data_IF_481329328611
#
_entry.id   IF_481329328611
#
_cell.length_a   1.000
_cell.length_b   1.000
_cell.length_c   1.000
_cell.angle_alpha   90.00
_cell.angle_beta   90.00
_cell.angle_gamma   90.00
#
_symmetry.space_group_name_H-M   'P 1'
#
loop_
_entity.id
_entity.type
_entity.pdbx_description
1 polymer ?
#
# COMPACT_ATOMS: atom_id res chain seq x y z
N UNK A 1 22.35 -14.56 1.08
CA UNK A 1 20.84 -14.59 0.50
C UNK A 1 20.21 -13.18 0.62
N UNK A 2 19.96 -12.58 -0.28
CA UNK A 2 19.74 -11.34 -0.45
C UNK A 2 17.98 -10.81 0.27
N UNK A 3 17.88 -10.57 1.24
CA UNK A 3 16.33 -10.52 2.58
C UNK A 3 16.06 -8.94 1.82
N UNK A 4 15.25 -9.45 0.52
CA UNK A 4 14.52 -8.32 -0.45
C UNK A 4 13.09 -8.59 -0.63
N UNK A 5 12.12 -8.25 0.08
CA UNK A 5 10.50 -8.10 0.09
C UNK A 5 10.60 -7.44 -1.16
N UNK A 6 9.73 -8.63 -2.73
CA UNK A 6 9.24 -8.29 -3.63
C UNK A 6 7.81 -8.00 -3.45
N UNK A 7 7.23 -7.17 -4.10
CA UNK A 7 5.54 -7.32 -4.56
C UNK A 7 5.52 -6.99 -6.11
N UNK A 8 4.61 -8.34 -6.41
CA UNK A 8 4.43 -8.82 -7.71
C UNK A 8 3.06 -8.47 -8.15
N UNK A 9 2.75 -7.88 -9.08
CA UNK A 9 1.47 -7.77 -10.12
C UNK A 9 1.39 -7.69 -11.63
N UNK A 10 0.57 -8.00 -12.21
CA UNK A 10 0.72 -8.05 -13.62
C UNK A 10 1.32 -7.41 -14.36
N UNK A 11 1.69 -5.84 -13.74
CA UNK A 11 2.53 -4.33 -14.70
C UNK A 11 4.29 -4.61 -13.95
N UNK A 12 4.43 -5.76 -13.29
CA UNK A 12 5.97 -5.89 -12.60
C UNK A 12 6.04 -6.62 -11.44
N UNK A 13 7.56 -6.51 -11.28
CA UNK A 13 8.22 -6.79 -9.86
C UNK A 13 8.51 -5.78 -9.22
N UNK A 14 8.26 -5.58 -7.71
CA UNK A 14 8.60 -3.79 -7.73
C UNK A 14 9.49 -3.83 -6.00
N UNK A 15 10.42 -3.61 -6.15
CA UNK A 15 11.11 -3.61 -4.75
C UNK A 15 10.37 -2.86 -3.32
N UNK A 16 9.79 -3.63 -2.26
CA UNK A 16 9.45 -2.78 -1.05
C UNK A 16 10.67 -1.96 -0.60
N UNK A 17 10.66 -0.59 -0.42
CA UNK A 17 11.24 -0.21 0.01
C UNK A 17 11.11 -0.02 1.78
N UNK A 18 10.00 0.48 1.80
CA UNK A 18 9.55 0.87 3.09
C UNK A 18 7.82 0.25 3.49
N UNK A 19 7.47 -0.24 4.64
CA UNK A 19 5.74 -0.68 4.74
C UNK A 19 5.44 0.22 6.14
N UNK A 20 4.90 1.24 6.12
CA UNK A 20 4.39 1.96 6.98
C UNK A 20 2.46 1.78 7.18
N UNK A 21 2.77 0.80 8.36
CA UNK A 21 1.63 0.22 9.04
C UNK A 21 0.84 1.61 9.79
N UNK A 22 0.88 2.36 10.02
CA UNK A 22 0.70 3.59 10.69
C UNK A 22 -0.42 4.12 9.93
N UNK A 23 -0.21 4.21 8.62
CA UNK A 23 -0.61 4.73 7.36
C UNK A 23 -1.07 4.17 6.19
N UNK A 24 -0.72 2.65 6.87
CA UNK A 24 -1.54 1.50 5.33
C UNK A 24 -0.75 1.77 4.43
N UNK A 25 0.33 2.34 4.47
CA UNK A 25 1.16 2.62 2.98
C UNK A 25 2.49 1.74 2.71
N UNK A 26 2.31 1.55 1.02
CA UNK A 26 3.98 0.81 0.95
C UNK A 26 4.30 1.43 -0.04
N UNK A 27 5.36 1.73 0.22
CA UNK A 27 6.71 2.25 -0.90
C UNK A 27 7.36 0.56 -1.54
N UNK A 28 6.95 1.49 -3.22
CA UNK A 28 7.60 0.43 -3.89
C UNK A 28 8.56 1.39 -4.82
N UNK A 29 9.42 0.41 -4.97
CA UNK A 29 10.69 0.76 -6.12
C UNK A 29 10.55 -0.27 -7.78
N UNK A 30 10.75 1.07 -8.68
CA UNK A 30 10.57 -0.07 -9.55
C UNK A 30 12.25 0.69 -10.46
N UNK A 31 13.26 -1.09 -10.73
CA UNK A 31 14.07 -0.56 -11.45
C UNK A 31 14.34 0.10 -12.94
N UNK A 32 13.12 0.08 -13.55
CA UNK A 32 13.08 0.23 -14.85
C UNK A 32 12.52 2.06 -14.64
N UNK A 33 12.42 3.09 -13.39
CA UNK A 33 11.53 3.92 -13.53
C UNK A 33 13.15 5.10 -13.66
N UNK A 34 12.84 6.10 -14.24
CA UNK A 34 13.37 7.38 -14.28
C UNK A 34 13.80 8.03 -12.41
N UNK A 35 14.80 8.84 -12.47
CA UNK A 35 15.40 9.63 -11.22
C UNK A 35 15.84 10.49 -11.43
N UNK A 36 16.05 11.31 -10.54
CA UNK A 36 16.99 12.87 -11.06
C UNK A 36 18.35 12.13 -11.20
N UNK A 37 19.05 11.09 -11.08
CA UNK A 37 20.08 11.24 -11.09
C UNK A 37 20.11 10.13 -12.66
N UNK A 38 19.50 9.63 -13.15
CA UNK A 38 19.12 8.48 -14.26
C UNK A 38 18.03 8.94 -14.70
N UNK A 39 18.24 9.01 -15.99
CA UNK A 39 16.64 8.62 -17.08
C UNK A 39 17.34 7.21 -17.58
N UNK A 40 16.26 6.47 -17.77
CA UNK A 40 15.75 5.23 -18.52
C UNK A 40 15.35 5.00 -19.37
N UNK A 41 15.37 5.38 -20.67
CA UNK A 41 15.13 5.41 -22.31
C UNK A 41 14.59 3.72 -22.47
N UNK A 42 13.86 3.95 -23.43
CA UNK A 42 13.82 2.60 -24.53
C UNK A 42 12.33 1.67 -24.04
N UNK A 43 11.51 2.08 -23.65
CA UNK A 43 10.22 1.53 -22.95
C UNK A 43 10.80 0.08 -22.47
N UNK A 44 11.70 0.11 -21.62
CA UNK A 44 11.96 -1.16 -20.71
C UNK A 44 11.27 -1.46 -19.46
N UNK A 45 10.67 -0.10 -19.09
CA UNK A 45 9.90 -0.40 -18.03
C UNK A 45 8.16 -0.98 -18.56
N UNK A 46 7.61 -1.91 -18.03
CA UNK A 46 6.04 -1.84 -18.41
C UNK A 46 5.15 -0.90 -17.74
N UNK A 47 5.76 -0.24 -16.82
CA UNK A 47 4.58 1.14 -16.04
C UNK A 47 4.37 0.53 -14.42
N UNK A 48 3.57 1.12 -14.56
CA UNK A 48 2.50 0.31 -13.02
C UNK A 48 1.31 0.58 -13.35
N UNK A 49 0.83 -0.29 -13.32
CA UNK A 49 -0.98 -0.87 -13.47
C UNK A 49 -1.18 -1.37 -12.27
N UNK A 50 -2.55 -1.35 -11.16
CA UNK A 50 -2.87 -2.12 -10.63
C UNK A 50 -3.97 -2.70 -11.08
N UNK A 51 -4.52 -3.99 -10.66
CA UNK A 51 -5.61 -4.66 -11.49
C UNK A 51 -6.65 -4.61 -11.17
N UNK A 52 -7.65 -4.59 -11.74
CA UNK A 52 -9.11 -3.62 -11.16
C UNK A 52 -9.46 -4.60 -10.25
N UNK A 53 -9.26 -6.45 -9.89
CA UNK A 53 -9.41 -6.66 -8.44
C UNK A 53 -8.86 -6.55 -6.96
N UNK A 54 -7.33 -5.75 -7.86
CA UNK A 54 -6.80 -5.11 -6.78
C UNK A 54 -6.99 -3.70 -6.09
N UNK A 55 -7.56 -3.08 -6.94
CA UNK A 55 -7.69 -1.57 -7.10
C UNK A 55 -8.59 -1.27 -5.79
N UNK A 56 -9.62 -2.12 -5.48
CA UNK A 56 -10.47 -1.48 -3.94
C UNK A 56 -9.55 -1.61 -2.42
N UNK A 57 -8.30 -2.33 -2.77
CA UNK A 57 -7.53 -2.70 -1.21
C UNK A 57 -6.40 -2.08 -1.56
N UNK A 58 -5.82 -1.42 -2.87
CA UNK A 58 -4.32 -1.05 -3.10
C UNK A 58 -5.01 0.04 -4.19
N UNK A 59 -4.26 1.34 -3.86
CA UNK A 59 -4.23 2.19 -4.76
C UNK A 59 -3.11 3.05 -4.93
N UNK A 60 -2.69 3.82 -5.76
CA UNK A 60 -1.43 4.79 -5.11
C UNK A 60 -1.88 5.97 -4.58
N UNK A 61 -1.31 6.38 -3.58
CA UNK A 61 -2.08 7.63 -2.99
C UNK A 61 -1.93 9.01 -4.07
N UNK A 62 -2.70 9.79 -3.99
CA UNK A 62 -2.54 10.55 -4.76
C UNK A 62 -1.08 11.87 -4.96
N UNK A 63 -0.46 11.95 -3.96
CA UNK A 63 0.45 12.53 -3.87
C UNK A 63 1.49 12.26 -4.50
N UNK A 64 1.70 11.04 -5.24
CA UNK A 64 2.40 10.62 -6.30
C UNK A 64 2.35 11.07 -7.01
N UNK A 65 3.71 11.67 -7.75
CA UNK A 65 3.36 12.55 -9.26
C UNK A 65 3.79 11.52 -10.34
N UNK A 66 3.07 11.53 -11.09
CA UNK A 66 4.15 10.57 -12.43
C UNK A 66 4.58 11.43 -13.64
N UNK A 67 5.59 11.31 -14.09
CA UNK A 67 6.56 12.24 -15.47
C UNK A 67 6.45 10.81 -15.68
N UNK A 68 5.40 11.16 -17.01
CA UNK A 68 6.18 10.52 -18.83
C UNK A 68 6.75 10.80 -20.09
N UNK A 69 7.87 10.67 -20.20
CA UNK A 69 8.70 10.91 -20.70
C UNK A 69 9.12 10.85 -22.05
N UNK A 70 9.59 11.36 -23.00
CA UNK A 70 9.94 11.33 -24.73
C UNK A 70 8.42 10.13 -25.30
N UNK A 71 7.15 11.20 -24.81
CA UNK A 71 5.77 10.42 -25.69
C UNK A 71 5.46 11.20 -26.85
N UNK A 72 5.36 10.27 -27.87
CA UNK A 72 5.47 10.93 -28.91
C UNK A 72 4.02 11.51 -29.74
N UNK A 73 3.65 12.42 -30.41
CA UNK A 73 2.74 13.51 -30.59
C UNK A 73 1.64 12.99 -30.89
N UNK A 74 1.26 11.15 -31.34
CA UNK A 74 0.35 10.64 -31.15
C UNK A 74 -0.10 10.17 -29.67
N UNK A 75 0.73 9.88 -28.75
CA UNK A 75 0.26 9.48 -27.45
C UNK A 75 -1.37 10.04 -27.18
N UNK A 76 -2.40 9.10 -26.41
CA UNK A 76 -3.61 9.23 -25.96
C UNK A 76 -3.44 10.90 -25.34
N UNK A 77 -2.68 10.77 -24.42
CA UNK A 77 -2.10 11.89 -23.90
C UNK A 77 -2.49 13.51 -24.14
N UNK A 78 -1.97 13.38 -25.35
CA UNK A 78 -1.62 14.91 -26.32
C UNK A 78 -2.71 14.67 -27.71
N UNK A 79 -3.92 13.52 -27.63
CA UNK A 79 -5.13 13.99 -28.33
C UNK A 79 -5.92 14.65 -28.30
N UNK A 80 -5.97 16.15 -29.65
CA UNK A 80 -6.70 17.44 -29.28
C UNK A 80 -6.10 18.55 -28.90
N UNK A 81 -4.41 17.86 -28.50
CA UNK A 81 -3.57 19.25 -28.62
C UNK A 81 -3.33 20.18 -29.96
N UNK A 82 -3.01 21.01 -29.77
CA UNK A 82 -3.20 22.51 -28.93
C UNK A 82 -4.38 22.66 -28.51
N UNK A 83 -5.50 22.27 -29.58
CA UNK A 83 -7.18 22.63 -28.69
C UNK A 83 -7.91 22.55 -27.71
N UNK A 84 -6.93 20.93 -26.70
CA UNK A 84 -7.36 21.05 -25.83
C UNK A 84 -6.68 20.78 -24.29
N UNK A 85 -7.22 21.13 -23.30
CA UNK A 85 -5.79 21.27 -22.61
C UNK A 85 -5.63 19.61 -22.48
N UNK A 86 -4.35 20.11 -22.10
CA UNK A 86 -3.15 18.57 -21.67
C UNK A 86 -3.70 18.48 -20.45
N UNK A 87 -3.60 17.24 -20.07
CA UNK A 87 -3.81 16.55 -18.54
C UNK A 87 -2.57 16.95 -17.73
N UNK A 88 -1.23 17.16 -18.59
CA UNK A 88 -0.01 17.53 -17.75
C UNK A 88 0.22 18.95 -16.82
N UNK A 89 0.26 18.52 -15.73
CA UNK A 89 0.19 19.76 -13.98
C UNK A 89 1.15 19.39 -13.32
N UNK A 90 1.59 20.48 -12.65
CA UNK A 90 2.31 19.88 -11.19
C UNK A 90 1.30 19.03 -10.21
N UNK A 91 1.77 18.37 -9.76
CA UNK A 91 1.62 17.64 -8.84
C UNK A 91 1.92 17.29 -7.51
N UNK A 92 1.34 18.46 -5.95
CA UNK A 92 2.02 18.38 -4.47
C UNK A 92 3.09 19.19 -4.54
N UNK A 93 3.41 20.55 -5.71
CA UNK A 93 4.54 20.90 -6.03
C UNK A 93 5.79 20.81 -6.81
N UNK A 94 5.44 19.47 -7.18
CA UNK A 94 6.56 18.33 -8.57
C UNK A 94 6.12 18.33 -9.83
N UNK A 95 6.65 18.75 -10.58
CA UNK A 95 6.35 19.34 -11.84
C UNK A 95 7.72 18.75 -12.80
N UNK A 96 7.43 19.01 -14.28
CA UNK A 96 7.98 18.95 -15.09
C UNK A 96 9.64 19.72 -15.16
N UNK A 97 8.89 21.08 -15.15
CA UNK A 97 9.99 22.36 -15.39
C UNK A 97 10.63 21.94 -13.93
N UNK A 98 10.99 21.85 -12.54
CA UNK A 98 11.61 21.36 -11.55
C UNK A 98 11.68 20.08 -12.25
N UNK A 99 11.76 19.45 -12.44
CA UNK A 99 12.21 17.77 -12.93
C UNK A 99 13.42 17.70 -13.91
N UNK A 100 13.07 19.09 -14.66
CA UNK A 100 14.73 19.07 -15.86
C UNK A 100 15.49 19.82 -15.26
N UNK A 101 15.50 20.30 -13.97
CA UNK A 101 16.54 20.55 -13.07
C UNK A 101 17.55 19.40 -13.08
N UNK A 102 17.09 18.40 -13.01
CA UNK A 102 18.01 17.34 -12.64
C UNK A 102 18.86 16.68 -13.54
N UNK A 103 20.22 16.38 -13.41
CA UNK A 103 21.54 16.42 -13.59
C UNK A 103 21.27 15.19 -14.63
N UNK A 104 20.66 14.11 -14.73
CA UNK A 104 19.99 13.09 -15.61
C UNK A 104 20.04 13.82 -17.10
N UNK A 105 19.52 15.01 -17.11
CA UNK A 105 18.44 15.24 -18.34
C UNK A 105 19.86 15.60 -19.13
N UNK A 106 20.77 16.39 -18.15
CA UNK A 106 22.41 16.78 -19.15
C UNK A 106 22.81 15.48 -19.82
N UNK A 107 22.79 14.77 -18.96
CA UNK A 107 23.71 13.25 -19.67
C UNK A 107 22.77 12.65 -20.95
N UNK A 108 21.53 13.12 -20.91
CA UNK A 108 20.66 12.63 -22.52
C UNK A 108 20.77 13.41 -23.56
N UNK A 109 21.54 14.87 -23.14
CA UNK A 109 21.27 15.93 -24.16
C UNK A 109 20.41 16.66 -24.48
N UNK A 110 19.47 16.26 -23.94
CA UNK A 110 18.29 17.41 -23.95
C UNK A 110 18.18 18.10 -22.85
N UNK A 111 18.76 19.39 -23.48
CA UNK A 111 19.31 20.54 -22.58
C UNK A 111 18.26 21.33 -23.51
N UNK A 112 17.21 21.51 -22.68
CA UNK A 112 16.07 22.27 -22.91
C UNK A 112 15.46 22.65 -24.18
N UNK A 113 15.24 22.10 -25.21
CA UNK A 113 14.58 22.33 -26.41
C UNK A 113 13.69 22.20 -26.09
N UNK A 114 13.04 23.17 -24.63
CA UNK A 114 11.36 23.41 -24.12
C UNK A 114 11.20 24.42 -25.93
N UNK A 115 10.36 24.35 -26.57
CA UNK A 115 9.50 24.44 -27.36
C UNK A 115 9.89 25.92 -28.11
N UNK A 116 10.68 26.27 -28.63
CA UNK A 116 11.31 27.33 -29.10
C UNK A 116 10.98 27.17 -30.47
N UNK A 117 10.17 26.07 -30.81
CA UNK A 117 9.31 25.73 -31.92
C UNK A 117 8.24 25.22 -31.99
N UNK A 118 7.27 25.38 -30.98
CA UNK A 118 5.98 25.20 -30.99
C UNK A 118 4.74 24.77 -31.78
N UNK A 119 5.14 23.44 -31.97
CA UNK A 119 4.30 22.51 -32.30
C UNK A 119 4.25 21.27 -32.04
N UNK A 120 5.26 20.69 -31.10
CA UNK A 120 5.23 19.09 -30.35
C UNK A 120 4.84 19.19 -28.88
N UNK A 121 4.36 18.20 -28.73
CA UNK A 121 4.21 17.35 -27.23
C UNK A 121 5.29 18.00 -26.45
N UNK A 122 5.21 18.30 -25.45
CA UNK A 122 6.95 18.58 -24.15
C UNK A 122 7.22 17.23 -23.80
N UNK A 123 8.19 17.29 -23.31
CA UNK A 123 9.33 16.14 -23.14
C UNK A 123 9.08 15.79 -22.08
N UNK A 124 8.12 15.94 -21.23
CA UNK A 124 8.06 15.45 -19.84
C UNK A 124 6.71 16.12 -19.99
N UNK A 125 5.75 15.41 -19.36
CA UNK A 125 4.56 15.66 -18.80
C UNK A 125 4.13 14.69 -17.56
N UNK A 126 3.75 15.55 -16.56
CA UNK A 126 3.75 15.55 -15.09
C UNK A 126 1.94 15.42 -14.86
N UNK A 127 1.34 14.55 -13.81
CA UNK A 127 0.02 13.62 -13.76
C UNK A 127 0.21 13.07 -12.47
N UNK A 128 -1.14 13.21 -11.85
CA UNK A 128 -1.65 12.11 -10.85
C UNK A 128 -1.79 10.93 -11.38
N UNK A 129 -2.06 9.73 -10.59
CA UNK A 129 -2.41 8.51 -10.78
C UNK A 129 -3.98 8.53 -11.05
N UNK A 130 -4.68 9.43 -10.39
CA UNK A 130 -6.08 9.66 -10.40
C UNK A 130 -6.54 10.28 -12.53
N UNK A 131 -5.43 10.65 -12.70
CA UNK A 131 -5.64 11.30 -14.34
C UNK A 131 -5.67 10.49 -15.41
N UNK A 132 -4.55 9.22 -15.10
CA UNK A 132 -3.91 8.25 -15.86
C UNK A 132 -4.54 6.94 -15.83
N UNK A 133 -5.00 6.57 -14.36
CA UNK A 133 -5.53 5.17 -13.80
C UNK A 133 -4.31 4.11 -13.96
N UNK A 134 -3.83 4.22 -15.06
CA UNK A 134 -2.42 3.21 -15.23
C UNK A 134 -1.42 3.61 -16.30
N UNK A 135 0.07 3.31 -15.64
CA UNK A 135 1.01 3.40 -16.45
C UNK A 135 1.27 2.36 -17.38
N UNK A 136 1.16 2.65 -18.51
CA UNK A 136 1.43 1.49 -19.87
C UNK A 136 1.78 2.32 -20.75
N UNK A 137 3.34 2.20 -20.87
CA UNK A 137 4.10 3.00 -21.92
C UNK A 137 4.07 2.46 -23.02
N UNK A 138 3.66 1.49 -23.47
CA UNK A 138 3.59 1.10 -24.93
C UNK A 138 2.17 1.76 -25.25
N UNK A 139 1.09 1.87 -24.41
CA UNK A 139 -0.25 2.17 -24.81
C UNK A 139 0.10 3.26 -25.06
N UNK A 140 0.80 4.54 -23.98
CA UNK A 140 0.75 5.77 -24.13
C UNK A 140 1.68 6.18 -24.93
N UNK A 141 2.31 5.63 -25.59
CA UNK A 141 3.83 5.67 -26.81
C UNK A 141 4.99 6.71 -25.82
N UNK A 142 5.00 6.50 -24.66
CA UNK A 142 6.24 6.85 -24.28
C UNK A 142 7.58 6.07 -23.69
N UNK A 143 9.08 6.65 -23.68
CA UNK A 143 10.08 6.10 -23.90
C UNK A 143 10.40 5.79 -22.53
N UNK A 144 9.83 6.75 -21.57
CA UNK A 144 10.09 6.32 -20.05
C UNK A 144 9.14 7.14 -18.99
N UNK A 145 9.21 6.44 -17.56
CA UNK A 145 8.08 7.24 -16.67
C UNK A 145 9.69 7.58 -15.31
N UNK A 146 8.90 8.29 -14.55
CA UNK A 146 9.54 8.49 -13.45
C UNK A 146 7.87 8.78 -12.22
N UNK A 147 8.18 8.09 -10.99
CA UNK A 147 7.17 8.76 -9.75
C UNK A 147 7.77 8.91 -8.95
N UNK A 148 7.37 10.02 -8.51
CA UNK A 148 8.38 10.51 -6.78
C UNK A 148 6.60 11.25 -5.68
N UNK A 149 6.98 11.59 -4.78
CA UNK A 149 6.41 11.65 -4.03
C UNK A 149 7.34 12.70 -2.63
N UNK A 150 6.19 13.64 -1.91
CA UNK A 150 6.63 14.20 -0.65
C UNK A 150 6.48 13.61 0.39
N UNK A 151 7.21 13.43 1.61
CA UNK A 151 6.72 12.86 3.15
C UNK A 151 6.82 14.48 3.87
N UNK A 152 5.47 15.23 4.10
CA UNK A 152 5.26 16.28 5.23
C UNK A 152 5.56 17.26 4.15
N UNK A 153 5.23 18.82 4.46
CA UNK A 153 5.47 20.05 3.92
C UNK A 153 7.21 20.60 3.77
N UNK A 154 7.78 19.90 4.35
CA UNK A 154 8.89 20.25 4.34
C UNK A 154 9.51 20.64 2.64
N UNK A 155 10.40 22.34 2.48
CA UNK A 155 10.35 22.92 1.36
C UNK A 155 10.96 22.11 0.43
N UNK A 156 10.92 21.27 -0.09
CA UNK A 156 11.81 20.14 -1.20
C UNK A 156 12.77 21.03 -1.95
N UNK A 157 14.05 20.66 -1.95
CA UNK A 157 15.23 21.31 -2.37
C UNK A 157 15.13 21.09 -3.98
N UNK A 158 14.27 21.02 -4.44
CA UNK A 158 13.74 20.59 -6.00
C UNK A 158 13.85 19.27 -6.34
N UNK A 159 14.16 18.72 -7.71
CA UNK A 159 13.79 17.49 -7.81
C UNK A 159 15.37 16.33 -7.12
N UNK A 160 16.26 17.14 -6.63
CA UNK A 160 17.00 16.14 -6.20
C UNK A 160 16.58 15.57 -4.37
N UNK A 161 16.04 16.52 -4.03
CA UNK A 161 15.23 16.55 -2.84
C UNK A 161 14.24 15.59 -2.65
N UNK A 162 13.38 15.33 -4.03
CA UNK A 162 12.30 14.26 -3.97
C UNK A 162 12.78 12.94 -3.12
N UNK A 163 11.68 12.54 -3.03
CA UNK A 163 11.39 10.77 -3.07
C UNK A 163 11.30 10.32 -4.06
N UNK A 164 12.12 9.52 -4.50
CA UNK A 164 11.33 8.73 -5.97
C UNK A 164 10.51 7.11 -5.32
N UNK A 165 10.33 6.46 -6.16
CA UNK A 165 9.38 6.11 -5.90
C UNK A 165 7.58 5.56 -5.93
N UNK A 166 6.63 4.59 -5.56
CA UNK A 166 5.49 4.91 -5.79
C UNK A 166 4.71 4.37 -4.47
N UNK A 167 4.12 5.24 -3.83
CA UNK A 167 3.35 4.96 -2.80
C UNK A 167 2.13 4.65 -3.01
N UNK A 168 1.75 3.20 -2.60
CA UNK A 168 0.42 2.67 -2.83
C UNK A 168 -0.24 2.68 -1.17
N UNK A 169 -1.33 3.00 -0.90
CA UNK A 169 -2.32 2.58 0.25
C UNK A 169 -2.69 1.34 -0.14
N UNK A 170 -2.86 0.70 1.33
CA UNK A 170 -2.99 -1.00 1.08
C UNK A 170 -3.93 -0.73 1.99
N UNK A 171 -5.29 -1.84 1.63
CA UNK A 171 -5.68 -2.19 2.83
C UNK A 171 -5.92 -3.53 3.00
N UNK A 172 -6.24 -4.06 4.64
CA UNK A 172 -6.33 -5.47 4.60
C UNK A 172 -7.51 -5.41 4.80
N UNK A 173 -7.93 -6.66 4.41
CA UNK A 173 -9.23 -7.11 4.09
C UNK A 173 -9.28 -7.73 5.72
N UNK A 174 -9.46 -7.44 6.56
CA UNK A 174 -10.15 -7.58 8.12
C UNK A 174 -11.35 -7.53 8.52
N UNK A 175 -12.22 -8.46 8.81
CA UNK A 175 -13.42 -8.06 9.60
C UNK A 175 -13.01 -7.65 10.51
N UNK A 176 -12.95 -5.86 10.52
CA UNK A 176 -12.67 -5.28 11.91
C UNK A 176 -13.60 -5.60 12.88
N UNK A 177 -14.28 -6.36 12.77
CA UNK A 177 -15.31 -7.00 14.27
C UNK A 177 -14.88 -8.08 14.39
N UNK A 178 -14.29 -8.92 14.06
CA UNK A 178 -13.73 -10.32 13.85
C UNK A 178 -12.58 -10.06 14.84
N UNK A 179 -11.49 -9.29 14.27
CA UNK A 179 -10.18 -8.58 15.41
C UNK A 179 -10.59 -7.67 16.59
N UNK A 180 -11.68 -6.97 16.09
CA UNK A 180 -11.68 -6.68 17.39
C UNK A 180 -12.31 -6.89 18.59
N UNK A 181 -13.55 -8.18 18.29
CA UNK A 181 -13.88 -8.94 19.15
C UNK A 181 -12.87 -9.93 19.79
N UNK A 182 -11.57 -10.41 19.12
CA UNK A 182 -11.03 -11.14 19.17
C UNK A 182 -10.01 -9.93 20.07
N UNK A 183 -8.98 -8.90 19.54
CA UNK A 183 -8.14 -8.25 20.98
C UNK A 183 -9.06 -7.98 21.91
N UNK A 184 -10.48 -7.63 21.64
CA UNK A 184 -11.29 -7.32 23.10
C UNK A 184 -10.96 -8.67 24.06
N UNK A 185 -11.02 -9.58 24.06
CA UNK A 185 -10.80 -10.69 24.35
C UNK A 185 -9.38 -10.89 25.14
N UNK A 186 -8.41 -10.41 24.47
CA UNK A 186 -7.27 -10.55 24.71
C UNK A 186 -6.75 -11.77 23.89
N UNK A 187 -6.87 -11.96 22.84
CA UNK A 187 -6.60 -12.61 22.19
C UNK A 187 -5.54 -11.96 20.57
N UNK A 188 -4.87 -12.27 19.95
CA UNK A 188 -3.89 -11.62 18.99
C UNK A 188 -4.80 -12.17 17.49
N UNK A 189 -5.25 -11.39 16.57
CA UNK A 189 -6.20 -11.70 15.42
C UNK A 189 -5.20 -11.75 14.19
N UNK A 190 -5.65 -12.71 13.59
CA UNK A 190 -4.49 -13.18 12.75
C UNK A 190 -4.92 -13.92 11.57
N UNK A 191 -4.52 -14.94 10.39
CA UNK A 191 -4.98 -15.74 9.34
C UNK A 191 -4.42 -17.06 9.74
N UNK A 192 -4.90 -18.21 9.51
CA UNK A 192 -4.11 -19.79 9.76
C UNK A 192 -4.05 -20.07 8.66
N UNK A 193 -3.09 -20.94 9.06
CA UNK A 193 -2.30 -21.45 7.46
C UNK A 193 -2.89 -21.60 6.57
N UNK A 194 -3.86 -21.74 6.18
CA UNK A 194 -4.84 -21.63 5.17
C UNK A 194 -4.78 -20.39 4.48
N UNK A 195 -3.81 -18.88 5.02
CA UNK A 195 -4.29 -17.58 4.83
C UNK A 195 -5.60 -17.41 4.39
N UNK A 196 -6.45 -18.03 3.98
CA UNK A 196 -8.10 -17.11 4.05
C UNK A 196 -9.05 -17.27 5.13
N UNK A 197 -8.67 -18.26 6.23
CA UNK A 197 -9.86 -18.19 7.54
C UNK A 197 -8.71 -17.27 8.31
N UNK A 198 -9.63 -16.05 8.84
CA UNK A 198 -9.12 -15.49 10.22
C UNK A 198 -9.00 -16.24 11.46
N UNK A 199 -8.42 -16.23 12.27
CA UNK A 199 -8.33 -17.16 13.29
C UNK A 199 -7.99 -16.17 14.38
N UNK A 200 -8.18 -16.09 15.88
CA UNK A 200 -8.23 -15.91 16.87
C UNK A 200 -7.01 -16.38 17.93
N UNK A 201 -5.77 -16.17 18.17
CA UNK A 201 -4.98 -16.58 18.76
C UNK A 201 -5.10 -16.38 19.84
N UNK A 202 -5.37 -17.30 21.35
CA UNK A 202 -6.12 -17.13 22.33
C UNK A 202 -4.98 -17.79 23.59
N UNK A 203 -3.40 -17.99 23.14
CA UNK A 203 -2.80 -18.54 23.73
C UNK A 203 -2.39 -20.05 23.61
N UNK A 204 -3.36 -20.30 24.09
CA UNK A 204 -3.44 -21.91 24.57
C UNK A 204 -4.27 -22.82 23.50
N UNK A 205 -5.13 -21.78 22.75
CA UNK A 205 -6.00 -22.45 21.65
C UNK A 205 -6.38 -21.57 20.37
N UNK A 206 -6.60 -21.81 19.36
CA UNK A 206 -7.15 -21.43 18.35
C UNK A 206 -8.49 -20.97 18.18
N UNK A 207 -9.01 -19.83 18.43
CA UNK A 207 -10.79 -19.68 17.80
C UNK A 207 -10.78 -19.49 16.32
N UNK A 208 -12.16 -19.20 15.96
CA UNK A 208 -12.51 -18.76 14.83
C UNK A 208 -13.58 -17.90 15.49
N UNK A 209 -13.91 -16.94 16.28
CA UNK A 209 -14.74 -16.20 16.76
C UNK A 209 -14.20 -15.16 17.76
N UNK A 210 -13.86 -15.21 19.03
CA UNK A 210 -13.13 -15.10 20.27
C UNK A 210 -12.27 -15.75 21.35
N UNK A 211 -11.67 -15.58 22.56
CA UNK A 211 -11.43 -15.87 23.20
C UNK A 211 -12.12 -16.28 24.79
N UNK A 212 -13.30 -15.66 24.68
CA UNK A 212 -14.13 -16.03 25.89
C UNK A 212 -14.48 -17.46 25.83
N UNK A 213 -14.84 -18.05 24.14
CA UNK A 213 -15.47 -19.66 24.02
C UNK A 213 -14.23 -20.56 24.56
N UNK A 214 -13.16 -19.86 24.40
CA UNK A 214 -12.06 -20.86 25.08
C UNK A 214 -12.01 -20.99 27.09
N UNK A 215 -12.28 -20.02 27.43
CA UNK A 215 -12.07 -20.28 28.62
C UNK A 215 -13.14 -20.85 29.22
N UNK A 216 -14.53 -21.22 28.63
CA UNK A 216 -15.24 -22.05 28.80
C UNK A 216 -15.09 -23.44 29.02
N UNK A 217 -13.77 -24.00 28.45
CA UNK A 217 -13.71 -25.37 27.93
C UNK A 217 -12.49 -25.73 29.36
N UNK A 218 -12.04 -24.67 29.58
CA UNK A 218 -10.56 -24.95 30.74
C UNK A 218 -11.37 -24.85 32.26
N UNK A 219 -12.23 -24.02 32.25
CA UNK A 219 -13.21 -24.04 33.89
C UNK A 219 -13.80 -25.48 33.93
N UNK A 220 -13.42 -26.15 33.94
CA UNK A 220 -13.81 -27.63 35.22
C UNK A 220 -13.93 -26.80 35.98
N UNK A 221 -15.42 -26.26 36.40
CA UNK A 221 -16.09 -26.20 37.70
C UNK A 221 -15.46 -27.27 38.81
N UNK A 222 -14.22 -26.80 39.65
CA UNK A 222 -13.97 -27.75 40.85
C UNK A 222 -15.14 -27.24 41.67
N UNK A 223 -16.42 -28.02 41.94
CA UNK A 223 -16.78 -27.54 42.95
C UNK A 223 -16.15 -28.06 44.23
N UNK A 224 -15.83 -27.25 44.77
CA UNK A 224 -14.98 -27.71 46.15
C UNK A 224 -16.14 -28.74 47.27
N UNK A 225 -15.26 -29.60 47.19
CA UNK A 225 -16.02 -30.93 47.97
C UNK A 225 -16.61 -30.31 49.28
N UNK A 226 -16.20 -29.44 49.83
CA UNK A 226 -16.71 -28.68 50.88
C UNK A 226 -18.09 -28.93 51.66
N UNK A 227 -18.99 -28.39 49.89
CA UNK A 227 -20.38 -28.33 50.54
C UNK A 227 -21.86 -29.64 50.50
N UNK A 228 -20.40 -30.92 50.19
CA UNK A 228 -21.10 -31.98 50.45
C UNK A 228 -21.32 -32.65 51.90
N UNK A 229 -20.26 -32.10 52.55
CA UNK A 229 -20.10 -32.81 53.93
C UNK A 229 -21.41 -31.98 54.89
N UNK A 230 -21.96 -30.51 55.22
CA UNK A 230 -22.68 -29.81 55.40
C UNK A 230 -23.88 -30.29 55.68
N UNK A 231 -24.18 -31.08 54.33
CA UNK A 231 -25.57 -31.04 54.49
C UNK A 231 -25.86 -32.36 55.04
N UNK A 232 -25.31 -33.29 55.33
CA UNK A 232 -25.21 -34.85 56.17
C UNK A 232 -24.83 -34.45 57.54
N UNK A 233 -23.89 -33.84 58.25
CA UNK A 233 -24.32 -33.43 59.62
C UNK A 233 -25.31 -32.91 60.33
N UNK A 234 -26.21 -31.68 59.38
CA UNK A 234 -27.52 -31.28 59.67
C UNK A 234 -28.72 -32.30 60.18
N UNK A 235 -28.43 -33.64 59.09
CA UNK A 235 -29.47 -34.38 59.17
C UNK A 235 -29.67 -35.11 60.27
N UNK A 236 -28.13 -35.58 60.89
CA UNK A 236 -27.60 -36.49 62.06
C UNK A 236 -28.39 -35.94 63.07
N UNK A 237 -28.03 -34.04 63.45
CA UNK A 237 -28.71 -34.23 64.39
C UNK A 237 -29.67 -33.66 64.48
N UNK A 238 -31.08 -33.71 63.67
CA UNK A 238 -32.13 -33.65 63.77
C UNK A 238 -32.84 -34.81 64.14
N UNK A 239 -31.91 -35.79 64.37
CA UNK A 239 -32.66 -37.41 64.79
C UNK A 239 -32.11 -37.61 66.17
N UNK A 240 -31.19 -36.65 66.57
CA UNK A 240 -30.98 -36.94 68.06
C UNK A 240 -31.90 -36.29 69.25
N UNK A 241 -32.32 -35.28 68.90
CA UNK A 241 -33.73 -34.33 69.55
C UNK A 241 -34.78 -34.79 69.37
N UNK A 242 -34.82 -36.40 69.02
CA UNK A 242 -36.44 -36.74 68.83
C UNK A 242 -36.64 -38.13 69.69
N UNK A 243 -36.35 -38.72 71.05
CA UNK A 243 -36.53 -39.59 71.28
C UNK A 243 -36.83 -38.88 73.12
#
# INVERSE_FOLDING_TARGET
MNDVLMFHISSGSYRVLDIDYAYQALTLHDPHMSTCDAIVLGGRGNGFAVEPWRAPYMTPVPDNVFMLIGCSARSPLFQGFPGKHLPCRNVSGMGCEEYYGCPAWDMVGHKRLGSTFGYGPPECCALSFEAIKAINLSKLECEAYSSAYSLAPLRVDGPSGWSYGIRVKYSVQGHEEFCRACEATGGTCGYGTEGIRQLCMCGSSNSTSNCDSVKSSSSRRIYPLADTFAGLIMSLLAWMTTM
#
